data_IF_590495436770
#
_entry.id   IF_590495436770
#
_cell.length_a   1.000
_cell.length_b   1.000
_cell.length_c   1.000
_cell.angle_alpha   90.00
_cell.angle_beta   90.00
_cell.angle_gamma   90.00
#
_symmetry.space_group_name_H-M   'P 1'
#
loop_
_entity.id
_entity.type
_entity.pdbx_description
1 polymer ?
#
# COMPACT_ATOMS: atom_id res chain seq x y z
N UNK A 1 -27.82 -3.05 -30.00
CA UNK A 1 -26.97 -4.16 -30.20
C UNK A 1 -25.84 -3.81 -29.43
N UNK A 2 -25.49 -3.13 -28.37
CA UNK A 2 -24.93 -2.17 -27.47
C UNK A 2 -24.75 -2.93 -25.73
N UNK A 3 -25.61 -3.64 -25.72
CA UNK A 3 -26.10 -3.71 -24.33
C UNK A 3 -24.42 -5.26 -23.86
N UNK A 4 -24.59 -6.29 -24.46
CA UNK A 4 -23.77 -7.23 -23.81
C UNK A 4 -21.94 -6.79 -23.88
N UNK A 5 -21.91 -5.54 -24.48
CA UNK A 5 -20.15 -4.88 -24.37
C UNK A 5 -20.62 -3.75 -23.32
N UNK A 6 -21.23 -3.88 -23.04
CA UNK A 6 -21.22 -2.36 -21.88
C UNK A 6 -21.34 -3.49 -20.62
N UNK A 7 -22.04 -4.51 -20.59
CA UNK A 7 -21.91 -5.85 -19.47
C UNK A 7 -20.78 -6.06 -19.26
N UNK A 8 -19.74 -6.66 -20.17
CA UNK A 8 -18.33 -7.18 -20.14
C UNK A 8 -17.68 -5.90 -19.19
N UNK A 9 -17.50 -4.95 -20.11
CA UNK A 9 -16.74 -3.27 -19.90
C UNK A 9 -17.46 -3.65 -17.78
N UNK A 10 -18.15 -3.88 -17.45
CA UNK A 10 -18.97 -3.36 -16.15
C UNK A 10 -18.35 -4.59 -15.45
N UNK A 11 -17.94 -5.91 -16.02
CA UNK A 11 -17.91 -6.94 -15.21
C UNK A 11 -16.09 -6.88 -15.26
N UNK A 12 -15.57 -6.00 -16.14
CA UNK A 12 -14.24 -6.26 -15.91
C UNK A 12 -13.83 -4.87 -15.26
N UNK A 13 -14.85 -4.16 -14.92
CA UNK A 13 -14.27 -2.84 -14.33
C UNK A 13 -14.79 -2.74 -12.78
N UNK A 14 -15.65 -4.02 -12.10
CA UNK A 14 -15.52 -4.58 -10.93
C UNK A 14 -14.93 -5.44 -10.69
N UNK A 15 -13.88 -6.24 -11.80
CA UNK A 15 -12.60 -7.00 -11.50
C UNK A 15 -11.60 -5.93 -11.08
N UNK A 16 -11.44 -5.02 -11.83
CA UNK A 16 -10.34 -4.00 -11.57
C UNK A 16 -10.15 -3.55 -10.25
N UNK A 17 -11.42 -3.20 -9.83
CA UNK A 17 -11.92 -2.77 -8.63
C UNK A 17 -11.82 -3.58 -7.20
N UNK A 18 -12.30 -4.83 -7.66
CA UNK A 18 -11.79 -5.86 -6.56
C UNK A 18 -10.20 -6.19 -6.32
N UNK A 19 -9.55 -6.10 -7.47
CA UNK A 19 -8.22 -6.28 -7.49
C UNK A 19 -7.27 -4.94 -6.65
N UNK A 20 -7.90 -3.91 -6.60
CA UNK A 20 -7.52 -2.66 -6.24
C UNK A 20 -7.48 -2.62 -5.13
N UNK A 21 -8.27 -3.03 -4.45
CA UNK A 21 -8.92 -3.48 -2.96
C UNK A 21 -7.77 -4.20 -2.55
N UNK A 22 -8.04 -5.29 -2.92
CA UNK A 22 -6.66 -6.70 -2.39
C UNK A 22 -5.56 -5.97 -2.64
N UNK A 23 -5.01 -5.41 -3.50
CA UNK A 23 -3.34 -5.13 -3.46
C UNK A 23 -3.18 -4.05 -2.22
N UNK A 24 -4.58 -2.80 -2.41
CA UNK A 24 -4.42 -1.93 -0.81
C UNK A 24 -4.27 -2.65 0.36
N UNK A 25 -4.83 -3.54 0.61
CA UNK A 25 -5.01 -4.58 1.71
C UNK A 25 -3.33 -4.99 2.10
N UNK A 26 -3.14 -6.10 0.90
CA UNK A 26 -1.36 -6.26 1.24
C UNK A 26 -0.36 -5.29 1.18
N UNK A 27 -0.81 -4.06 0.14
CA UNK A 27 0.25 -3.01 0.88
C UNK A 27 0.39 -2.20 2.60
N UNK A 28 -0.96 -2.67 3.09
CA UNK A 28 -1.04 -1.87 4.59
C UNK A 28 -0.67 -3.06 5.34
N UNK A 29 -0.49 -4.29 4.66
CA UNK A 29 0.09 -5.72 5.76
C UNK A 29 1.56 -5.73 5.17
N UNK A 30 1.96 -5.03 4.58
CA UNK A 30 3.07 -4.87 4.04
C UNK A 30 3.90 -4.04 5.02
N UNK A 31 3.52 -2.46 4.75
CA UNK A 31 3.90 -1.60 5.57
C UNK A 31 4.33 -1.67 7.32
N UNK A 32 2.98 -2.27 7.61
CA UNK A 32 3.07 -2.73 9.11
C UNK A 32 4.34 -3.49 9.39
N UNK A 33 4.27 -4.80 8.59
CA UNK A 33 5.73 -5.54 8.76
C UNK A 33 7.30 -4.53 8.65
N UNK A 34 7.23 -3.81 7.61
CA UNK A 34 8.30 -2.70 7.01
C UNK A 34 8.68 -1.86 8.34
N UNK A 35 7.62 -1.48 9.02
CA UNK A 35 7.60 -0.09 10.05
C UNK A 35 8.29 -0.83 11.33
N UNK A 36 7.81 -2.27 11.73
CA UNK A 36 8.37 -3.13 12.79
C UNK A 36 10.14 -3.15 12.79
N UNK A 37 10.40 -3.42 11.56
CA UNK A 37 11.77 -3.40 11.16
C UNK A 37 12.50 -1.90 11.09
N UNK A 38 11.75 -0.87 10.78
CA UNK A 38 12.26 0.39 11.19
C UNK A 38 12.32 0.89 12.26
N UNK A 39 10.94 0.62 13.76
CA UNK A 39 10.99 0.18 15.11
C UNK A 39 12.56 -0.14 15.89
N UNK A 40 12.25 -1.85 15.06
CA UNK A 40 13.73 -2.10 16.02
C UNK A 40 15.03 -1.61 15.72
N UNK A 41 15.21 -1.24 14.01
CA UNK A 41 16.71 -0.78 13.41
C UNK A 41 16.57 0.98 14.89
N UNK A 42 15.66 1.53 14.79
CA UNK A 42 15.65 2.90 15.74
C UNK A 42 15.92 3.06 17.38
N UNK A 43 15.57 1.69 18.04
CA UNK A 43 15.79 1.14 18.99
C UNK A 43 17.59 0.91 19.22
N UNK A 44 17.90 0.66 18.18
CA UNK A 44 19.33 0.13 18.42
C UNK A 44 20.56 1.34 18.56
N UNK A 45 22.14 0.94 19.11
CA UNK A 45 22.76 2.01 19.09
C UNK A 45 23.62 1.83 17.68
N UNK A 46 24.07 3.53 17.50
CA UNK A 46 25.24 3.81 16.55
C UNK A 46 24.30 4.23 15.29
N UNK A 47 25.01 3.41 14.28
CA UNK A 47 24.47 3.60 12.74
C UNK A 47 23.09 3.14 12.44
N UNK A 48 22.89 2.17 13.26
CA UNK A 48 21.58 1.02 13.12
C UNK A 48 20.49 2.29 13.10
N UNK A 49 20.63 3.24 14.00
CA UNK A 49 19.23 3.90 14.88
C UNK A 49 19.08 5.15 13.79
N UNK A 50 20.12 5.42 12.39
CA UNK A 50 19.98 6.90 11.53
C UNK A 50 19.34 5.72 10.22
N UNK A 51 19.97 4.49 10.24
CA UNK A 51 18.88 3.74 9.35
C UNK A 51 17.73 3.35 9.59
N UNK A 52 17.16 3.12 10.66
CA UNK A 52 15.98 2.84 11.50
C UNK A 52 15.03 4.28 11.06
N UNK A 53 15.33 5.37 11.49
CA UNK A 53 15.12 6.51 11.15
C UNK A 53 14.90 6.96 9.20
N UNK A 54 15.87 6.52 8.67
CA UNK A 54 15.22 6.29 7.21
C UNK A 54 14.45 5.60 6.74
N UNK A 55 14.39 4.44 7.60
CA UNK A 55 13.04 3.43 6.68
C UNK A 55 11.73 4.19 7.34
N UNK A 56 11.89 4.90 8.21
CA UNK A 56 10.29 5.07 9.32
C UNK A 56 10.27 6.16 8.21
N UNK A 57 10.99 6.73 7.62
CA UNK A 57 10.43 7.83 6.80
C UNK A 57 10.22 7.62 5.09
N UNK A 58 10.91 6.69 4.81
CA UNK A 58 9.85 5.75 3.61
C UNK A 58 8.78 4.94 4.02
N UNK A 59 8.92 4.44 4.96
CA UNK A 59 7.24 4.00 5.56
C UNK A 59 6.34 5.36 5.55
N UNK A 60 6.23 6.26 6.06
CA UNK A 60 5.25 7.57 6.30
C UNK A 60 4.98 7.98 4.71
N UNK A 61 5.97 7.69 3.82
CA UNK A 61 5.55 8.29 2.22
C UNK A 61 4.90 6.90 1.73
N UNK A 62 5.34 5.95 1.87
CA UNK A 62 4.15 4.85 1.30
C UNK A 62 2.83 5.43 1.85
N UNK A 63 2.96 4.70 3.23
CA UNK A 63 1.66 5.45 3.40
C UNK A 63 0.10 6.57 3.45
N UNK A 64 1.18 7.35 2.82
CA UNK A 64 0.80 8.42 2.07
C UNK A 64 0.05 8.28 0.82
N UNK A 65 1.26 7.63 -0.33
CA UNK A 65 0.79 6.75 -1.45
C UNK A 65 -0.56 5.61 -0.91
N UNK A 66 -0.29 4.95 -0.13
CA UNK A 66 -1.87 4.04 0.10
C UNK A 66 -2.99 4.73 0.41
N UNK A 67 -2.91 6.08 1.09
CA UNK A 67 -3.95 6.63 1.53
C UNK A 67 -4.13 7.28 0.05
N UNK A 68 -3.54 7.61 -0.55
CA UNK A 68 -4.03 8.41 -1.72
C UNK A 68 -4.76 7.18 -2.73
N UNK A 69 -4.28 6.14 -2.51
CA UNK A 69 -4.60 4.83 -3.48
C UNK A 69 -6.32 4.18 -2.68
N UNK A 70 -5.99 4.42 -1.42
CA UNK A 70 -7.63 3.99 -1.02
C UNK A 70 -8.74 5.35 -1.61
N UNK A 71 -8.43 6.72 -2.09
CA UNK A 71 -9.56 7.39 -2.41
C UNK A 71 -9.47 6.66 -3.52
N UNK A 72 -9.07 6.30 -4.83
CA UNK A 72 -9.61 5.19 -6.45
C UNK A 72 -10.81 4.11 -5.59
N UNK A 73 -10.86 3.71 -4.73
CA UNK A 73 -11.81 2.44 -4.27
C UNK A 73 -12.75 2.96 -2.74
#
# INVERSE_FOLDING_TARGET
NGTPLWEDLISKATKLHACLRAAILAVSAYLEAFQKIADAATNARGATKEIGTALTRICLRHKAVETRMKSFT
#
